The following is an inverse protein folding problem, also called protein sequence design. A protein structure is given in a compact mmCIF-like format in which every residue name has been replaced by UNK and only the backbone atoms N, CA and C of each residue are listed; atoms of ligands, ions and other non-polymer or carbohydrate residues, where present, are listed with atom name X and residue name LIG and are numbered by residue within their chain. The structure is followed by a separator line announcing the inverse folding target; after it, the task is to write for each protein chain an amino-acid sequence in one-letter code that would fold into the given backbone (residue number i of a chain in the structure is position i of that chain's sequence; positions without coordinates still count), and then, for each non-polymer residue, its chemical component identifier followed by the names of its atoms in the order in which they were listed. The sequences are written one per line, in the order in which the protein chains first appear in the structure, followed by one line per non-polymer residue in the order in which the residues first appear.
data_IF_499291506080
#
_entry.id   IF_499291506080
#
_cell.length_a   1.000
_cell.length_b   1.000
_cell.length_c   1.000
_cell.angle_alpha   90.00
_cell.angle_beta   90.00
_cell.angle_gamma   90.00
#
_symmetry.space_group_name_H-M   'P 1'
#
loop_
_entity.id
_entity.type
_entity.pdbx_description
1 polymer ?
#
# COMPACT_ATOMS: atom_id res chain seq x y z
N UNK A 1 11.53 67.69 -24.48
CA UNK A 1 10.17 67.32 -24.71
C UNK A 1 10.74 66.21 -25.77
N UNK A 2 10.76 64.55 -25.22
CA UNK A 2 9.98 63.35 -25.92
C UNK A 2 10.90 62.09 -24.92
N UNK A 3 9.78 61.79 -24.77
CA UNK A 3 9.27 60.20 -23.74
C UNK A 3 10.54 58.88 -23.80
N UNK A 4 11.13 58.50 -22.99
CA UNK A 4 11.58 56.83 -23.08
C UNK A 4 10.03 55.98 -23.31
N UNK A 5 9.99 55.45 -24.62
CA UNK A 5 9.36 53.88 -24.67
C UNK A 5 10.42 53.12 -24.69
N UNK A 6 10.21 52.33 -23.22
CA UNK A 6 10.84 50.90 -23.19
C UNK A 6 9.92 50.01 -23.49
N UNK A 7 9.39 49.65 -24.41
CA UNK A 7 9.11 48.27 -24.80
C UNK A 7 8.87 46.97 -24.09
N UNK A 8 8.39 46.95 -22.96
CA UNK A 8 8.58 45.35 -22.10
C UNK A 8 7.96 44.66 -23.20
N UNK A 9 8.76 43.69 -23.56
CA UNK A 9 8.69 42.64 -24.09
C UNK A 9 8.06 41.61 -23.26
N UNK A 10 7.02 41.52 -22.88
CA UNK A 10 5.99 40.59 -21.91
C UNK A 10 5.83 39.28 -22.67
N UNK A 11 6.86 38.27 -22.66
CA UNK A 11 6.96 37.14 -22.80
C UNK A 11 5.60 36.07 -22.32
N UNK A 12 4.61 36.12 -22.68
CA UNK A 12 3.41 35.24 -22.18
C UNK A 12 4.08 34.36 -21.44
N UNK A 13 4.57 33.35 -20.67
CA UNK A 13 4.69 31.89 -20.31
C UNK A 13 3.20 31.32 -20.73
N UNK A 14 3.13 30.56 -21.88
CA UNK A 14 2.09 30.11 -21.70
C UNK A 14 1.91 29.00 -20.37
N UNK A 15 1.45 29.07 -19.63
CA UNK A 15 1.10 28.05 -18.40
C UNK A 15 0.16 27.07 -19.11
N UNK A 16 0.65 25.80 -19.84
CA UNK A 16 -0.61 25.13 -20.20
C UNK A 16 -1.64 24.78 -19.02
N UNK A 17 -2.51 25.42 -19.13
CA UNK A 17 -3.69 24.88 -18.46
C UNK A 17 -3.72 23.38 -18.48
N UNK A 18 -3.61 22.50 -18.09
CA UNK A 18 -3.59 20.77 -17.76
C UNK A 18 -5.12 20.99 -18.17
N UNK A 19 -5.91 20.91 -19.16
CA UNK A 19 -7.32 20.93 -19.80
C UNK A 19 -7.51 18.95 -19.90
N UNK A 20 -8.70 18.61 -18.94
CA UNK A 20 -9.32 17.21 -19.60
C UNK A 20 -9.66 17.01 -20.77
N UNK A 21 -9.54 15.70 -21.52
CA UNK A 21 -9.28 15.64 -23.15
C UNK A 21 -10.81 14.93 -22.95
N UNK A 22 -12.00 15.65 -23.86
CA UNK A 22 -13.24 15.35 -24.15
C UNK A 22 -13.26 14.05 -24.28
N UNK A 23 -12.32 13.33 -25.28
CA UNK A 23 -12.34 11.90 -26.26
C UNK A 23 -12.48 11.06 -24.83
N UNK A 24 -12.10 10.99 -24.08
CA UNK A 24 -12.19 10.25 -22.23
C UNK A 24 -12.89 10.20 -21.09
N UNK A 25 -14.64 10.97 -21.62
CA UNK A 25 -15.59 11.56 -20.84
C UNK A 25 -16.03 9.81 -20.66
N UNK A 26 -16.37 8.97 -21.64
CA UNK A 26 -16.68 7.76 -21.91
C UNK A 26 -16.31 6.97 -21.09
N UNK A 27 -14.78 7.02 -20.97
CA UNK A 27 -13.97 5.93 -20.48
C UNK A 27 -13.83 6.23 -18.50
N UNK A 28 -13.96 7.52 -18.32
CA UNK A 28 -14.16 8.40 -17.40
C UNK A 28 -15.24 7.51 -16.45
N UNK A 29 -16.15 8.14 -16.93
CA UNK A 29 -17.60 7.48 -16.31
C UNK A 29 -17.82 6.01 -16.31
N UNK A 30 -17.28 5.08 -17.18
CA UNK A 30 -17.01 3.89 -17.20
C UNK A 30 -16.22 3.47 -16.25
N UNK A 31 -14.71 3.73 -16.13
CA UNK A 31 -14.00 3.88 -14.93
C UNK A 31 -15.29 3.95 -13.30
N UNK A 32 -15.32 5.24 -13.05
CA UNK A 32 -15.88 5.36 -12.14
C UNK A 32 -17.07 4.73 -11.68
N UNK A 33 -17.91 4.10 -12.77
CA UNK A 33 -18.95 3.52 -12.30
C UNK A 33 -18.64 1.79 -12.13
N UNK A 34 -17.34 1.62 -12.73
CA UNK A 34 -16.85 -0.20 -12.41
C UNK A 34 -16.26 0.25 -11.06
N UNK A 35 -15.40 0.93 -10.48
CA UNK A 35 -15.35 1.54 -9.40
C UNK A 35 -15.78 1.62 -7.97
N UNK A 36 -17.19 1.93 -8.50
CA UNK A 36 -18.63 2.77 -7.69
C UNK A 36 -17.55 4.41 -7.45
N UNK A 37 -17.28 4.97 -7.60
CA UNK A 37 -16.60 6.51 -7.64
C UNK A 37 -17.66 7.71 -7.64
N UNK A 38 -17.55 8.24 -6.49
CA UNK A 38 -18.49 9.77 -6.23
C UNK A 38 -17.71 10.66 -5.22
N UNK A 39 -17.75 11.86 -5.87
CA UNK A 39 -16.99 13.11 -5.54
C UNK A 39 -18.37 14.03 -5.63
N UNK A 40 -18.39 14.40 -4.01
CA UNK A 40 -19.33 15.58 -3.82
C UNK A 40 -19.13 16.85 -3.38
N UNK A 41 -17.46 16.98 -2.65
CA UNK A 41 -17.00 18.38 -2.95
C UNK A 41 -16.54 19.15 -4.46
N UNK A 42 -17.02 20.28 -4.34
CA UNK A 42 -16.94 20.80 -5.45
C UNK A 42 -15.39 21.20 -6.17
N UNK A 43 -15.37 21.09 -7.71
CA UNK A 43 -13.58 20.85 -8.22
C UNK A 43 -13.08 19.75 -7.89
N UNK A 44 -13.06 18.75 -6.83
CA UNK A 44 -13.02 17.82 -6.67
C UNK A 44 -12.93 16.68 -7.78
N UNK A 45 -13.88 16.06 -8.37
CA UNK A 45 -14.23 15.31 -9.46
C UNK A 45 -13.42 15.80 -10.87
N UNK A 46 -13.24 16.71 -11.18
CA UNK A 46 -12.14 17.68 -12.30
C UNK A 46 -10.53 17.58 -12.03
N UNK A 47 -10.25 17.89 -10.13
CA UNK A 47 -9.15 17.28 -9.76
C UNK A 47 -8.47 15.83 -10.28
N UNK A 48 -9.66 14.92 -9.96
CA UNK A 48 -9.39 13.29 -9.53
C UNK A 48 -9.26 12.96 -11.27
N UNK A 49 -10.50 13.81 -11.83
CA UNK A 49 -10.09 13.71 -13.79
C UNK A 49 -8.76 13.87 -14.42
N UNK A 50 -8.19 14.71 -14.01
CA UNK A 50 -6.48 14.95 -14.56
C UNK A 50 -6.07 14.23 -13.91
N UNK A 51 -5.53 13.64 -12.19
CA UNK A 51 -4.97 12.66 -11.60
C UNK A 51 -4.93 11.46 -12.56
N UNK A 52 -6.67 10.50 -12.77
CA UNK A 52 -7.11 9.54 -14.06
C UNK A 52 -6.42 10.01 -15.32
N UNK A 53 -6.27 11.05 -15.85
CA UNK A 53 -5.61 10.65 -17.29
C UNK A 53 -4.05 10.44 -17.86
N UNK A 54 -3.80 11.61 -16.46
CA UNK A 54 -2.51 11.29 -16.23
C UNK A 54 -1.73 10.05 -16.03
N UNK A 55 -2.81 9.28 -15.29
CA UNK A 55 -1.89 8.09 -14.81
C UNK A 55 -2.38 6.85 -15.40
N UNK A 56 -3.59 7.03 -16.54
CA UNK A 56 -3.52 6.36 -17.65
C UNK A 56 -2.78 6.63 -19.05
N UNK A 57 -2.21 7.31 -19.19
CA UNK A 57 -1.34 8.05 -20.16
C UNK A 57 0.19 7.42 -19.47
N UNK A 58 0.39 6.89 -18.35
CA UNK A 58 1.42 6.55 -17.87
C UNK A 58 1.50 5.30 -17.77
N UNK A 59 0.38 4.46 -17.63
CA UNK A 59 -0.15 3.13 -18.15
C UNK A 59 0.38 2.73 -19.03
N UNK A 60 -0.42 3.84 -20.65
CA UNK A 60 -0.11 3.23 -21.68
C UNK A 60 1.76 3.40 -22.39
N UNK A 61 2.15 4.27 -21.65
CA UNK A 61 3.38 4.44 -21.96
C UNK A 61 4.24 3.19 -21.35
N UNK A 62 4.24 2.93 -20.04
CA UNK A 62 4.90 1.88 -19.45
C UNK A 62 4.58 0.44 -20.15
N UNK A 63 3.40 -0.09 -20.58
CA UNK A 63 2.85 -0.99 -21.11
C UNK A 63 3.11 -1.19 -22.59
N UNK A 64 3.66 -0.03 -23.10
CA UNK A 64 4.43 0.20 -24.67
C UNK A 64 6.07 -0.63 -24.32
N UNK A 65 6.37 0.31 -23.29
CA UNK A 65 7.96 -0.36 -22.99
C UNK A 65 8.31 -1.77 -22.41
N UNK A 66 6.72 -2.31 -21.71
CA UNK A 66 7.18 -3.84 -21.41
C UNK A 66 6.59 -4.36 -22.22
N UNK A 67 6.14 -4.34 -23.20
CA UNK A 67 6.02 -5.14 -24.73
C UNK A 67 6.98 -5.28 -25.25
N UNK A 68 8.10 -4.25 -25.28
CA UNK A 68 9.43 -4.49 -25.93
C UNK A 68 10.59 -5.33 -25.24
N UNK A 69 10.26 -5.61 -23.90
CA UNK A 69 10.85 -6.25 -22.57
C UNK A 69 11.23 -5.39 -22.28
N UNK A 70 11.32 -4.58 -21.75
CA UNK A 70 11.74 -3.19 -21.02
C UNK A 70 11.49 -3.63 -19.52
N UNK A 71 10.06 -4.59 -19.18
CA UNK A 71 9.70 -4.46 -18.20
C UNK A 71 9.44 -5.53 -17.33
N UNK A 72 9.30 -6.13 -16.44
CA UNK A 72 9.03 -7.25 -16.20
C UNK A 72 8.14 -7.37 -15.83
N UNK A 73 7.28 -6.43 -15.50
CA UNK A 73 5.61 -5.99 -15.35
C UNK A 73 4.62 -5.35 -15.71
N UNK A 74 3.30 -5.31 -15.95
CA UNK A 74 3.04 -4.28 -16.60
C UNK A 74 1.77 -3.95 -15.81
N UNK A 75 1.44 -2.86 -15.74
CA UNK A 75 0.49 -1.63 -15.06
C UNK A 75 -0.80 -1.95 -15.78
N UNK A 76 -2.10 -1.15 -14.76
CA UNK A 76 -3.23 -0.92 -15.05
C UNK A 76 -4.22 -0.12 -14.49
N UNK A 77 -5.19 0.51 -14.99
CA UNK A 77 -5.43 1.33 -14.12
C UNK A 77 -7.42 0.75 -13.76
N UNK A 78 -6.45 0.27 -12.18
CA UNK A 78 -7.56 -0.37 -10.72
C UNK A 78 -8.38 1.67 -10.08
N UNK A 79 -8.88 0.75 -9.10
CA UNK A 79 -9.66 1.92 -8.34
C UNK A 79 -8.47 2.63 -7.40
N UNK A 80 -7.35 2.88 -7.58
CA UNK A 80 -6.86 3.71 -7.07
C UNK A 80 -5.95 4.58 -8.21
N UNK A 81 -6.61 4.95 -8.80
CA UNK A 81 -6.35 5.57 -10.46
C UNK A 81 -6.71 6.88 -10.15
N UNK A 82 -7.08 7.67 -8.87
CA UNK A 82 -7.77 8.98 -8.70
C UNK A 82 -6.95 9.24 -7.23
N UNK A 83 -6.07 8.45 -6.70
CA UNK A 83 -5.99 8.09 -5.11
C UNK A 83 -5.18 9.01 -4.46
N UNK A 84 -6.22 9.95 -2.85
CA UNK A 84 -5.32 9.83 -1.71
C UNK A 84 -6.43 9.27 -0.84
N UNK A 85 -5.55 8.70 0.26
CA UNK A 85 -5.78 7.56 1.04
C UNK A 85 -5.67 7.31 2.93
N UNK A 86 -6.12 7.00 3.84
CA UNK A 86 -6.12 6.93 5.12
C UNK A 86 -4.87 6.08 4.34
N UNK A 87 -3.42 6.51 5.68
CA UNK A 87 -2.43 5.58 6.18
C UNK A 87 -2.19 4.21 7.43
N UNK A 88 -3.23 3.78 7.05
CA UNK A 88 -3.73 2.58 8.08
C UNK A 88 -3.02 0.72 7.24
N UNK A 89 -2.19 0.87 6.44
CA UNK A 89 -1.07 0.03 5.80
C UNK A 89 -0.39 -0.81 7.06
N UNK A 90 0.19 0.14 8.30
CA UNK A 90 1.13 -0.70 9.26
C UNK A 90 -0.34 -1.86 9.82
N UNK A 91 -1.22 -1.37 10.21
CA UNK A 91 -2.29 -1.56 11.25
C UNK A 91 -2.62 -3.30 10.08
N UNK A 92 -3.09 -3.41 8.90
CA UNK A 92 -3.06 -4.37 7.65
C UNK A 92 -1.77 -5.42 7.79
N UNK A 93 -0.80 -4.76 7.81
CA UNK A 93 0.43 -5.18 7.45
C UNK A 93 0.25 -6.12 9.28
N UNK A 94 0.24 -5.96 10.22
CA UNK A 94 0.54 -6.15 11.91
C UNK A 94 -0.76 -7.26 11.61
N UNK A 95 -1.99 -6.82 11.47
CA UNK A 95 -3.06 -8.46 11.65
C UNK A 95 -2.85 -9.17 10.54
N UNK A 96 -2.47 -9.12 9.64
CA UNK A 96 -2.14 -10.18 8.65
C UNK A 96 -1.09 -11.01 8.93
N UNK A 97 0.04 -10.65 9.67
CA UNK A 97 0.82 -11.49 9.92
C UNK A 97 0.28 -12.18 11.48
N UNK A 98 -0.54 -11.53 12.71
CA UNK A 98 -0.98 -12.28 13.10
C UNK A 98 -2.26 -13.63 12.88
N UNK A 99 -2.88 -13.05 12.07
CA UNK A 99 -3.94 -13.79 11.59
C UNK A 99 -3.57 -15.20 11.06
N UNK A 100 -1.60 -15.48 10.49
CA UNK A 100 -1.35 -16.28 10.07
C UNK A 100 -0.67 -16.80 11.03
N UNK A 101 -0.22 -16.35 12.21
CA UNK A 101 -0.10 -17.22 13.45
C UNK A 101 -1.22 -18.04 14.53
N UNK A 102 -2.50 -17.28 13.82
CA UNK A 102 -3.81 -17.89 14.55
C UNK A 102 -3.92 -19.07 13.79
N UNK A 103 -3.98 -19.14 12.80
CA UNK A 103 -3.80 -20.38 11.66
C UNK A 103 -2.99 -21.18 12.05
N UNK A 104 -2.07 -21.27 11.98
CA UNK A 104 -0.67 -21.86 12.40
C UNK A 104 -0.99 -22.33 14.19
N UNK A 105 -1.13 -21.74 14.63
CA UNK A 105 -1.10 -21.91 16.15
C UNK A 105 -3.10 -22.83 16.31
N UNK A 106 -3.71 -22.38 16.14
CA UNK A 106 -5.00 -23.28 16.81
C UNK A 106 -5.59 -23.62 15.07
N UNK A 107 -5.31 -24.15 13.92
CA UNK A 107 -6.02 -24.32 12.67
C UNK A 107 -7.13 -23.41 12.35
N UNK A 108 -7.58 -22.42 12.62
CA UNK A 108 -8.48 -21.60 12.19
C UNK A 108 -7.98 -20.08 11.75
N UNK A 109 -8.49 -19.93 10.68
CA UNK A 109 -8.23 -18.57 10.15
C UNK A 109 -9.10 -17.27 10.46
N UNK A 110 -9.31 -16.77 10.85
CA UNK A 110 -10.29 -15.34 11.49
C UNK A 110 -9.58 -14.13 11.32
N UNK A 111 -10.22 -12.96 10.17
CA UNK A 111 -9.76 -12.11 9.86
C UNK A 111 -9.83 -11.24 11.44
N UNK A 112 -8.86 -10.73 12.11
CA UNK A 112 -8.56 -9.92 12.66
C UNK A 112 -9.07 -8.14 12.44
N UNK A 113 -9.26 -7.32 13.48
CA UNK A 113 -9.63 -6.00 13.36
C UNK A 113 -8.80 -4.88 13.09
N UNK A 114 -8.07 -4.57 11.76
CA UNK A 114 -7.34 -3.42 11.45
C UNK A 114 -7.87 -2.29 12.15
N UNK A 115 -9.03 -1.97 12.27
CA UNK A 115 -9.43 -0.49 13.00
C UNK A 115 -9.45 -1.31 14.48
N UNK A 116 -9.55 -1.42 15.27
CA UNK A 116 -9.15 -2.10 16.42
C UNK A 116 -7.46 -1.02 16.42
N UNK A 117 -6.81 -1.70 15.71
CA UNK A 117 -5.71 -1.18 15.98
C UNK A 117 -5.28 0.03 15.42
N UNK A 118 -6.02 0.87 14.58
CA UNK A 118 -6.18 2.30 14.37
C UNK A 118 -6.78 3.20 15.44
N UNK A 119 -7.71 2.88 15.88
CA UNK A 119 -8.29 3.64 17.14
C UNK A 119 -7.90 3.22 18.03
N UNK A 120 -7.21 2.11 18.58
CA UNK A 120 -6.95 1.54 20.09
C UNK A 120 -5.20 1.69 20.20
N UNK A 121 -4.69 1.27 19.46
CA UNK A 121 -3.20 1.52 19.16
C UNK A 121 -2.32 3.12 18.88
N UNK A 122 -2.72 3.97 20.27
CA UNK A 122 -2.58 5.37 19.80
C UNK A 122 -1.68 5.85 20.18
N UNK A 123 -1.13 7.14 20.88
CA UNK A 123 -0.41 8.26 20.29
C UNK A 123 0.79 6.82 21.71
N UNK A 124 0.25 6.52 22.67
CA UNK A 124 1.16 5.79 23.96
C UNK A 124 1.91 4.87 22.95
N UNK A 125 1.19 4.16 21.74
CA UNK A 125 2.51 2.95 21.30
C UNK A 125 2.82 4.30 20.04
N UNK A 126 2.59 5.45 19.60
CA UNK A 126 3.34 6.26 18.60
C UNK A 126 2.34 5.90 17.37
N UNK A 127 1.70 5.08 17.60
CA UNK A 127 0.84 5.12 15.87
C UNK A 127 -0.42 6.29 15.87
N UNK A 128 -0.30 6.91 14.49
CA UNK A 128 -1.58 8.56 14.30
C UNK A 128 -2.57 7.59 13.30
N UNK A 129 -3.14 6.03 13.55
CA UNK A 129 -4.09 6.15 12.80
C UNK A 129 -4.14 6.01 11.41
N UNK A 130 -4.78 6.64 10.65
CA UNK A 130 -4.44 6.89 9.35
C UNK A 130 -3.10 7.73 9.14
N UNK A 131 -2.71 9.17 9.88
CA UNK A 131 -1.61 9.61 9.04
C UNK A 131 -0.25 8.60 9.83
N UNK A 132 -0.63 7.02 9.86
CA UNK A 132 0.59 6.45 9.48
C UNK A 132 0.64 5.40 11.42
N UNK A 133 2.07 4.68 11.41
CA UNK A 133 2.23 4.10 12.48
C UNK A 133 2.97 2.68 11.93
N UNK A 134 3.55 1.94 13.02
CA UNK A 134 4.03 0.98 12.57
C UNK A 134 3.63 -0.88 13.17
N UNK A 135 4.09 -1.65 12.51
CA UNK A 135 4.01 -2.98 12.97
C UNK A 135 4.19 -3.49 14.33
N UNK A 136 5.09 -2.97 14.55
CA UNK A 136 5.97 -3.38 15.86
C UNK A 136 4.92 -3.03 17.17
N UNK A 137 4.47 -1.85 17.50
CA UNK A 137 4.25 -0.70 18.27
C UNK A 137 2.32 -1.59 18.11
N UNK A 138 1.88 -1.88 16.85
CA UNK A 138 0.30 -2.70 16.71
C UNK A 138 0.96 -3.82 17.52
N UNK A 139 1.92 -4.58 17.37
CA UNK A 139 2.22 -6.02 18.59
C UNK A 139 2.06 -6.21 19.68
N UNK A 140 3.06 -4.59 20.23
CA UNK A 140 2.93 -4.20 21.46
C UNK A 140 1.86 -3.95 22.04
N UNK A 141 0.82 -3.37 21.50
CA UNK A 141 -0.59 -2.71 21.82
C UNK A 141 -1.27 -4.29 21.81
N UNK A 142 -1.05 -5.25 21.10
CA UNK A 142 -1.91 -6.35 20.90
C UNK A 142 -1.36 -7.04 22.39
N UNK A 143 0.31 -7.23 23.04
CA UNK A 143 0.43 -7.69 23.93
C UNK A 143 -0.32 -7.16 25.25
N UNK A 144 0.14 -6.01 24.93
CA UNK A 144 -0.23 -5.16 26.43
C UNK A 144 -1.89 -5.35 26.85
N UNK A 145 -2.90 -5.35 25.68
CA UNK A 145 -4.29 -4.93 25.59
C UNK A 145 -4.90 -6.31 26.13
N UNK A 146 -3.79 -7.53 26.15
CA UNK A 146 -3.91 -9.09 26.20
C UNK A 146 -4.88 -9.13 25.29
N UNK A 147 -5.28 -8.93 23.87
CA UNK A 147 -5.98 -9.46 22.99
C UNK A 147 -5.83 -8.28 21.52
N UNK A 148 -7.03 -8.63 20.88
CA UNK A 148 -7.44 -7.89 19.63
C UNK A 148 -8.76 -8.61 19.32
N UNK A 149 -9.69 -7.98 18.68
CA UNK A 149 -10.84 -8.39 18.37
C UNK A 149 -11.01 -8.47 16.51
N UNK A 150 -11.95 -9.72 16.44
CA UNK A 150 -12.46 -9.77 15.07
C UNK A 150 -12.63 -8.50 14.27
N UNK A 151 -12.27 -8.46 12.88
CA UNK A 151 -12.74 -8.01 12.09
C UNK A 151 -14.96 -7.92 11.44
N UNK A 152 -15.17 -9.35 12.24
CA UNK A 152 -16.96 -9.42 12.17
C UNK A 152 -17.31 -8.14 13.47
N UNK A 153 -16.89 -8.18 14.42
CA UNK A 153 -16.88 -7.65 15.37
C UNK A 153 -16.58 -5.97 15.75
N UNK A 154 -15.64 -5.72 14.77
CA UNK A 154 -14.72 -4.74 14.91
C UNK A 154 -14.15 -4.00 13.10
N UNK A 155 -15.77 -3.69 12.20
CA UNK A 155 -15.14 -3.51 11.03
C UNK A 155 -14.33 -2.41 11.08
N UNK A 156 -13.61 -2.35 9.56
CA UNK A 156 -12.85 -1.06 9.27
C UNK A 156 -13.60 -0.33 8.16
N UNK A 157 -13.12 0.84 9.00
CA UNK A 157 -14.25 2.20 8.48
C UNK A 157 -13.00 3.28 7.73
N UNK A 158 -11.77 2.93 7.35
CA UNK A 158 -10.97 3.79 6.87
C UNK A 158 -10.57 5.56 7.56
N UNK A 159 -11.05 5.65 8.85
CA UNK A 159 -11.03 6.79 9.23
C UNK A 159 -10.64 6.66 10.97
N UNK A 160 -10.04 7.59 11.94
CA UNK A 160 -9.76 7.79 13.20
C UNK A 160 -10.91 7.67 14.22
N UNK A 161 -11.32 6.64 14.63
CA UNK A 161 -12.86 6.79 15.42
C UNK A 161 -12.20 6.51 17.11
N UNK A 162 -12.84 6.89 17.93
CA UNK A 162 -12.82 6.28 19.49
C UNK A 162 -12.46 4.64 19.41
N UNK A 163 -11.36 4.53 20.16
CA UNK A 163 -10.80 2.62 20.29
C UNK A 163 -12.62 2.27 21.05
N UNK A 164 -12.55 1.10 20.50
CA UNK A 164 -13.97 0.62 20.82
C UNK A 164 -14.16 -1.32 21.58
N UNK A 165 -12.50 -1.35 21.80
CA UNK A 165 -12.34 -2.96 21.95
C UNK A 165 -12.98 -3.55 23.33
N UNK A 166 -13.63 -4.63 23.00
CA UNK A 166 -14.43 -5.35 23.69
C UNK A 166 -13.52 -6.63 24.25
N UNK A 167 -12.69 -7.21 25.29
CA UNK A 167 -12.88 -7.92 25.21
C UNK A 167 -13.32 -9.64 24.93
N UNK A 168 -15.05 -9.58 25.13
CA UNK A 168 -15.91 -10.36 24.86
C UNK A 168 -15.52 -10.63 23.34
N UNK A 169 -15.23 -10.10 22.21
CA UNK A 169 -14.74 -10.11 20.84
C UNK A 169 -13.72 -10.28 20.55
N UNK A 170 -12.70 -10.15 21.63
CA UNK A 170 -11.45 -10.73 21.65
C UNK A 170 -11.15 -12.64 20.85
N UNK A 171 -10.47 -12.21 19.54
CA UNK A 171 -10.46 -13.19 18.39
C UNK A 171 -8.79 -13.80 18.30
N UNK A 172 -8.28 -13.29 19.10
CA UNK A 172 -6.38 -13.75 18.92
C UNK A 172 -5.97 -12.43 20.13
N UNK A 173 -4.18 -13.04 20.51
CA UNK A 173 -3.57 -12.63 21.74
C UNK A 173 -2.61 -12.61 20.68
N UNK A 174 -1.88 -11.56 21.36
CA UNK A 174 0.18 -11.80 21.11
C UNK A 174 1.16 -11.78 22.50
N UNK A 175 1.99 -12.83 22.28
CA UNK A 175 2.35 -13.14 23.42
C UNK A 175 3.93 -12.04 23.25
N UNK A 176 4.67 -11.72 21.86
CA UNK A 176 5.54 -11.05 21.82
C UNK A 176 5.33 -11.27 20.28
N UNK A 177 6.98 -9.96 20.09
CA UNK A 177 6.83 -10.26 18.58
C UNK A 177 8.60 -10.66 18.06
N UNK A 178 9.26 -10.74 17.17
CA UNK A 178 10.56 -10.70 16.62
C UNK A 178 10.85 -9.92 15.28
N UNK A 179 11.50 -9.10 15.58
CA UNK A 179 12.58 -7.92 14.60
C UNK A 179 13.56 -8.77 13.44
N UNK A 180 13.81 -9.05 12.41
CA UNK A 180 14.52 -9.53 11.85
C UNK A 180 15.44 -8.22 11.54
N UNK A 181 16.99 -8.88 11.19
CA UNK A 181 18.39 -7.73 10.91
C UNK A 181 17.85 -7.00 9.91
N UNK A 182 18.04 -5.57 9.56
CA UNK A 182 17.83 -4.60 8.57
C UNK A 182 18.96 -5.03 7.44
N UNK A 183 18.06 -4.81 6.52
CA UNK A 183 18.32 -5.26 5.30
C UNK A 183 18.63 -7.00 4.67
N UNK A 184 18.33 -7.61 5.82
CA UNK A 184 18.34 -9.48 5.55
C UNK A 184 17.43 -9.94 4.72
N UNK A 185 17.95 -9.37 3.31
CA UNK A 185 16.92 -10.84 2.51
C UNK A 185 16.81 -12.10 2.88
N UNK A 186 18.06 -12.87 2.94
CA UNK A 186 18.27 -13.96 3.73
C UNK A 186 17.28 -14.61 4.70
N UNK A 187 17.57 -13.77 6.09
CA UNK A 187 16.74 -14.01 7.28
C UNK A 187 15.26 -13.55 7.02
N UNK A 188 14.72 -12.70 6.15
CA UNK A 188 13.79 -12.40 5.60
C UNK A 188 13.31 -14.11 5.01
N UNK A 189 14.13 -14.67 4.30
CA UNK A 189 13.46 -15.67 3.20
C UNK A 189 13.43 -16.94 4.45
N UNK A 190 14.19 -16.50 5.12
CA UNK A 190 14.10 -17.87 6.26
C UNK A 190 12.94 -17.95 7.11
N UNK A 191 12.78 -16.60 8.23
CA UNK A 191 11.37 -16.47 8.58
C UNK A 191 10.85 -16.62 7.97
N UNK A 192 9.98 -15.91 6.48
CA UNK A 192 8.98 -16.81 6.04
C UNK A 192 8.62 -18.08 5.96
N UNK A 193 9.98 -18.84 5.51
CA UNK A 193 9.58 -20.65 5.45
C UNK A 193 9.51 -21.01 6.39
N UNK A 194 10.26 -20.88 7.58
CA UNK A 194 10.20 -21.06 9.26
C UNK A 194 9.01 -21.16 10.07
N UNK A 195 8.94 -19.14 10.06
CA UNK A 195 7.71 -18.72 11.05
C UNK A 195 6.37 -18.69 10.24
N UNK A 196 6.29 -18.36 9.25
CA UNK A 196 4.76 -18.31 7.71
C UNK A 196 5.46 -16.70 7.63
N UNK A 197 4.05 -16.04 7.14
CA UNK A 197 3.89 -14.58 6.80
C UNK A 197 4.52 -13.11 7.78
N UNK A 198 5.37 -12.59 7.31
CA UNK A 198 6.18 -11.53 7.93
C UNK A 198 5.62 -10.17 7.81
N UNK A 199 5.48 -9.20 8.64
CA UNK A 199 4.49 -7.80 8.44
C UNK A 199 6.50 -7.19 7.76
N UNK A 200 6.20 -6.11 7.04
CA UNK A 200 7.35 -5.61 6.14
C UNK A 200 6.89 -3.93 5.79
N UNK A 201 7.76 -3.03 5.94
CA UNK A 201 7.45 -1.60 5.28
C UNK A 201 8.18 -2.34 4.03
N UNK A 202 7.77 -1.13 2.98
CA UNK A 202 8.05 -0.93 1.10
C UNK A 202 7.80 0.95 1.35
N UNK A 203 9.26 0.86 0.06
CA UNK A 203 8.86 2.02 0.24
C UNK A 203 7.76 2.15 -1.62
N UNK A 204 6.23 2.83 -1.42
CA UNK A 204 5.11 2.61 -2.56
C UNK A 204 5.15 4.26 -2.90
N UNK A 205 6.21 4.83 -2.92
CA UNK A 205 5.64 6.31 -3.31
C UNK A 205 5.60 6.25 -4.78
N UNK A 206 5.66 5.26 -6.03
CA UNK A 206 5.52 5.02 -7.14
C UNK A 206 4.83 4.66 -7.49
N UNK A 207 4.42 5.63 -8.66
CA UNK A 207 3.25 5.09 -9.59
C UNK A 207 2.84 4.08 -10.58
N UNK A 208 4.53 3.42 -10.92
CA UNK A 208 4.29 1.73 -11.00
C UNK A 208 3.91 0.78 -9.70
N UNK A 209 3.83 1.25 -8.80
CA UNK A 209 3.65 0.73 -7.39
C UNK A 209 2.09 0.63 -7.45
N UNK A 210 1.18 1.92 -7.31
CA UNK A 210 0.05 1.76 -6.79
C UNK A 210 -0.87 1.10 -8.23
N UNK A 211 -0.28 1.35 -9.74
CA UNK A 211 -0.98 0.79 -10.55
C UNK A 211 -0.55 -0.66 -11.28
N UNK A 212 0.35 -1.35 -10.72
CA UNK A 212 0.74 -2.14 -10.25
C UNK A 212 -0.29 -3.18 -10.79
N UNK A 213 -0.60 -4.27 -11.86
CA UNK A 213 -1.56 -5.00 -12.33
C UNK A 213 -0.16 -6.46 -12.33
N UNK A 214 0.45 -7.08 -12.91
CA UNK A 214 1.29 -8.66 -12.93
C UNK A 214 2.46 -8.22 -12.82
N UNK A 215 3.20 -9.34 -12.78
CA UNK A 215 4.65 -9.55 -13.26
C UNK A 215 5.71 -9.26 -11.67
N UNK A 216 6.83 -9.47 -12.23
CA UNK A 216 7.98 -8.90 -11.25
C UNK A 216 7.91 -7.68 -10.81
N UNK A 217 7.27 -7.17 -10.02
CA UNK A 217 7.34 -5.31 -10.20
C UNK A 217 9.13 -4.95 -9.77
N UNK A 218 9.85 -4.10 -10.35
CA UNK A 218 11.09 -3.82 -10.27
C UNK A 218 11.35 -1.93 -10.84
N UNK A 219 11.25 -1.17 -9.82
CA UNK A 219 11.25 0.17 -10.28
C UNK A 219 12.82 0.40 -10.17
N UNK A 220 13.79 0.99 -10.93
CA UNK A 220 14.91 1.58 -10.26
C UNK A 220 15.55 2.57 -9.79
N UNK A 221 13.57 3.52 -9.31
CA UNK A 221 13.40 4.90 -8.57
C UNK A 221 13.33 4.25 -7.10
N UNK A 222 13.02 3.14 -6.71
CA UNK A 222 12.58 3.10 -5.10
C UNK A 222 13.57 3.39 -4.22
N UNK A 223 13.20 3.69 -3.57
CA UNK A 223 14.20 4.12 -2.52
C UNK A 223 13.97 2.93 -1.14
N UNK A 224 15.10 2.85 -0.45
CA UNK A 224 15.24 2.18 1.11
C UNK A 224 14.19 3.42 1.93
N UNK A 225 13.85 4.06 1.73
CA UNK A 225 12.67 4.86 3.00
C UNK A 225 11.08 4.78 2.88
N UNK A 226 11.01 3.73 3.62
CA UNK A 226 9.42 3.24 3.60
C UNK A 226 8.50 3.91 4.11
N UNK A 227 7.16 3.55 3.26
CA UNK A 227 6.13 4.32 3.89
C UNK A 227 4.83 3.67 3.59
N UNK A 228 5.41 2.16 3.54
CA UNK A 228 3.80 1.47 3.33
C UNK A 228 3.93 0.36 4.13
N UNK A 229 3.24 -0.32 5.26
CA UNK A 229 3.03 -1.07 5.27
C UNK A 229 2.48 -2.62 4.79
N UNK A 230 3.04 -3.90 4.13
CA UNK A 230 2.86 -4.71 3.53
C UNK A 230 3.07 -6.10 4.62
N UNK A 231 2.68 -7.07 3.80
CA UNK A 231 2.68 -8.51 4.35
C UNK A 231 3.58 -9.52 2.92
N UNK A 232 4.56 -9.93 3.53
CA UNK A 232 5.05 -10.98 3.41
C UNK A 232 4.70 -12.39 2.90
N UNK A 233 3.78 -12.89 2.32
CA UNK A 233 3.38 -14.17 2.78
C UNK A 233 4.13 -15.54 1.62
N UNK A 234 5.08 -15.22 1.28
CA UNK A 234 6.14 -15.99 0.30
C UNK A 234 6.85 -15.68 -0.40
N UNK A 235 7.93 -16.75 -1.30
CA UNK A 235 8.78 -16.28 -2.43
C UNK A 235 8.80 -17.21 -3.33
N UNK A 236 9.74 -16.87 -4.64
CA UNK A 236 9.41 -18.08 -5.64
C UNK A 236 10.55 -17.07 -6.76
N UNK A 237 10.18 -17.63 -7.94
CA UNK A 237 11.20 -17.80 -9.15
C UNK A 237 10.50 -17.41 -10.20
N UNK A 238 10.10 -16.32 -10.92
CA UNK A 238 8.84 -15.92 -12.33
C UNK A 238 10.01 -15.95 -13.48
N UNK A 239 9.95 -16.30 -14.37
CA UNK A 239 11.11 -16.42 -15.60
C UNK A 239 12.69 -16.07 -15.58
N UNK A 240 13.14 -16.57 -14.10
CA UNK A 240 14.12 -16.31 -14.06
C UNK A 240 14.65 -15.15 -13.03
N UNK A 241 13.36 -14.54 -12.59
CA UNK A 241 13.40 -13.60 -12.07
C UNK A 241 13.08 -14.03 -10.18
N UNK A 242 13.62 -13.57 -9.20
CA UNK A 242 13.74 -14.08 -8.14
C UNK A 242 12.52 -12.81 -7.22
N UNK A 243 11.30 -13.33 -6.67
CA UNK A 243 10.34 -12.39 -6.34
C UNK A 243 9.85 -12.83 -4.44
N UNK A 244 9.22 -11.69 -3.61
CA UNK A 244 8.74 -11.83 -3.01
C UNK A 244 7.40 -11.83 -3.09
N UNK A 245 6.36 -12.73 -2.88
CA UNK A 245 5.28 -12.69 -2.93
C UNK A 245 4.65 -11.84 -1.68
N UNK A 246 3.92 -10.69 -2.29
CA UNK A 246 3.49 -9.71 -1.04
C UNK A 246 1.91 -9.34 -1.18
N UNK A 247 1.77 -9.44 0.25
CA UNK A 247 0.19 -9.10 0.24
C UNK A 247 -0.29 -7.87 0.35
N UNK A 248 -1.24 -7.15 -0.27
CA UNK A 248 -1.34 -5.73 0.08
C UNK A 248 -2.62 -5.31 0.55
N UNK A 249 -2.86 -3.98 1.16
CA UNK A 249 -4.04 -3.75 1.64
C UNK A 249 -5.12 -3.25 1.18
N UNK A 250 -4.83 -2.98 -0.35
CA UNK A 250 -5.72 -2.30 -1.23
C UNK A 250 -6.94 -3.31 -1.85
N UNK A 251 -7.35 -4.20 -1.38
CA UNK A 251 -8.10 -4.98 -1.97
C UNK A 251 -8.05 -6.02 -3.19
N UNK A 252 -8.91 -5.97 -3.76
CA UNK A 252 -8.93 -7.29 -4.68
C UNK A 252 -8.58 -6.86 -6.50
N UNK A 253 -9.08 -5.80 -6.37
CA UNK A 253 -8.87 -5.00 -7.25
C UNK A 253 -7.49 -4.37 -7.88
N UNK A 254 -6.29 -4.55 -6.88
CA UNK A 254 -5.18 -4.42 -6.50
C UNK A 254 -4.44 -5.11 -6.97
N UNK A 255 -3.45 -5.10 -8.02
CA UNK A 255 -2.41 -6.14 -8.75
C UNK A 255 -3.02 -7.68 -8.91
N UNK A 256 -2.55 -8.39 -8.59
CA UNK A 256 -2.95 -9.78 -8.58
C UNK A 256 -3.57 -10.26 -7.70
N UNK A 257 -4.85 -9.86 -7.81
CA UNK A 257 -5.89 -10.17 -6.84
C UNK A 257 -5.68 -9.99 -5.11
N UNK A 258 -4.89 -8.48 -5.66
CA UNK A 258 -4.64 -7.64 -4.15
C UNK A 258 -3.28 -8.23 -4.08
N UNK A 259 -2.23 -8.92 -4.38
CA UNK A 259 -0.56 -8.97 -4.62
C UNK A 259 -0.11 -8.60 -5.33
N UNK A 260 1.27 -8.11 -5.07
CA UNK A 260 2.32 -8.08 -5.79
C UNK A 260 3.43 -8.92 -5.57
N UNK A 261 3.79 -9.52 -6.64
CA UNK A 261 5.73 -9.96 -6.75
C UNK A 261 6.43 -9.24 -6.69
N UNK A 262 7.11 -8.76 -5.78
CA UNK A 262 8.10 -7.96 -5.88
C UNK A 262 9.51 -8.11 -5.99
N UNK A 263 10.79 -7.44 -6.84
CA UNK A 263 11.54 -8.18 -6.99
C UNK A 263 12.56 -9.00 -5.13
N UNK A 264 13.02 -9.93 -5.61
CA UNK A 264 14.04 -10.62 -4.21
C UNK A 264 15.38 -10.94 -4.26
N UNK A 265 16.32 -10.43 -4.22
CA UNK A 265 17.56 -10.56 -4.09
C UNK A 265 18.16 -9.38 -4.72
N UNK A 266 17.82 -8.32 -4.84
CA UNK A 266 17.96 -7.01 -6.27
C UNK A 266 18.31 -5.95 -5.21
N UNK A 267 19.53 -5.86 -4.20
CA UNK A 267 19.87 -4.95 -3.22
C UNK A 267 18.67 -4.12 -2.32
N UNK A 268 18.01 -5.36 -2.09
CA UNK A 268 17.12 -4.96 -0.51
C UNK A 268 15.72 -3.65 -1.40
N UNK A 269 15.58 -4.38 -2.74
CA UNK A 269 14.47 -3.31 -3.65
C UNK A 269 13.45 -2.90 -2.83
N UNK A 270 13.65 -1.60 -2.59
CA UNK A 270 11.77 -0.81 -2.24
C UNK A 270 12.05 -0.55 -0.42
N UNK A 271 13.06 -1.36 -0.21
CA UNK A 271 13.90 -1.08 1.41
C UNK A 271 12.88 -2.84 1.81
N UNK A 272 12.45 -3.57 1.67
CA UNK A 272 11.59 -4.98 1.61
C UNK A 272 11.95 -5.12 2.81
N UNK A 273 13.01 -5.46 3.37
CA UNK A 273 14.19 -6.18 4.62
C UNK A 273 14.21 -5.33 5.46
N UNK A 274 14.03 -3.94 5.48
CA UNK A 274 14.63 -3.32 6.18
C UNK A 274 14.06 -3.38 7.29
N UNK A 275 12.66 -3.48 7.78
CA UNK A 275 11.82 -3.35 9.03
C UNK A 275 10.77 -4.90 9.05
N UNK A 276 11.64 -5.90 8.91
CA UNK A 276 10.27 -7.32 8.94
C UNK A 276 10.52 -7.41 10.64
N UNK A 277 9.29 -7.97 10.61
CA UNK A 277 8.95 -8.24 11.84
C UNK A 277 7.85 -9.36 11.69
N UNK A 278 7.74 -10.49 13.00
CA UNK A 278 6.34 -11.36 12.64
C UNK A 278 6.12 -11.18 14.14
N UNK A 279 5.04 -11.56 14.61
CA UNK A 279 4.05 -11.81 15.80
C UNK A 279 4.48 -13.24 16.24
N UNK A 280 3.64 -13.53 17.57
CA UNK A 280 3.69 -14.99 18.09
C UNK A 280 2.47 -14.66 18.81
N UNK A 281 1.97 -15.95 18.77
CA UNK A 281 0.47 -16.02 19.71
C UNK A 281 1.05 -17.17 20.65
#
# INVERSE_FOLDING_TARGET
MKWLVWVLLVCPSAMAQLRKDPTLDNHWDLWKKTYSKQYEEKNEEEARRLIWEKNLKFVMLHNLEHSMGMHSYDLGMNHLGDMGSCGACWAFSAVGALEAQLKLKTGKLLSLSAQNLVDCSNEKYQNKGCNGGFMTQAFQYIIDNNGIDSEASYPYKAMDEKCHYDPKNRAATCSKYTELPFGSEDALKEAVANKGPVSVGIDASHPSFFLYKSGVYYDPACTQNVNHGVLVVGYGTLNGKDYWLVKNSWGLNFGDQGYIRMARNRGNHCGIANYPSYPEI
#
